data_IF_953561942489
#
_entry.id   IF_953561942489
#
_cell.length_a   1.000
_cell.length_b   1.000
_cell.length_c   1.000
_cell.angle_alpha   90.00
_cell.angle_beta   90.00
_cell.angle_gamma   90.00
#
_symmetry.space_group_name_H-M   'P 1'
#
loop_
_entity.id
_entity.type
_entity.pdbx_description
1 polymer ?
#
# COMPACT_ATOMS: atom_id res chain seq x y z
N UNK A 1 5.10 -16.02 6.77
CA UNK A 1 5.14 -14.41 6.63
C UNK A 1 3.63 -14.43 5.55
N UNK A 2 2.62 -14.02 6.90
CA UNK A 2 1.20 -13.90 5.84
C UNK A 2 1.50 -12.38 5.48
N UNK A 3 0.57 -12.00 4.58
CA UNK A 3 0.41 -10.94 3.70
C UNK A 3 -0.63 -10.14 4.52
N UNK A 4 -0.33 -9.33 5.16
CA UNK A 4 -2.08 -8.71 5.88
C UNK A 4 -1.89 -6.89 4.72
N UNK A 5 -3.31 -7.29 4.12
CA UNK A 5 -3.72 -6.51 3.08
C UNK A 5 -4.34 -5.35 3.71
N UNK A 6 -4.82 -5.50 5.15
CA UNK A 6 -6.35 -4.63 5.61
C UNK A 6 -5.85 -4.84 7.11
N UNK A 7 -5.74 -3.56 7.88
CA UNK A 7 -5.48 -3.47 9.30
C UNK A 7 -6.82 -1.89 9.74
N UNK A 8 -7.67 -2.52 10.82
CA UNK A 8 -7.87 -1.83 11.81
C UNK A 8 -6.66 -0.71 12.99
N UNK A 9 -6.26 -0.09 12.96
CA UNK A 9 -5.87 0.71 13.79
C UNK A 9 -6.29 1.69 14.66
N UNK A 10 -6.30 1.76 16.03
CA UNK A 10 -6.85 3.05 16.71
C UNK A 10 -5.79 4.24 16.60
N UNK A 11 -5.81 5.15 16.41
CA UNK A 11 -4.96 6.73 16.35
C UNK A 11 -5.07 7.25 17.51
N UNK A 12 -4.37 8.04 17.93
CA UNK A 12 -4.84 8.83 19.62
C UNK A 12 -3.44 9.95 19.47
N UNK A 13 -3.94 11.72 18.50
CA UNK A 13 -2.87 12.75 19.33
C UNK A 13 -2.91 13.27 20.27
N UNK A 14 -1.46 13.38 20.72
CA UNK A 14 -1.28 13.93 21.90
C UNK A 14 -2.10 14.80 22.05
N UNK A 15 -2.74 15.32 23.58
CA UNK A 15 -3.41 16.32 23.80
C UNK A 15 -2.15 17.49 24.33
N UNK A 16 -2.95 18.49 24.10
CA UNK A 16 -1.65 19.86 24.48
C UNK A 16 -1.94 20.11 25.91
N UNK A 17 -0.78 19.98 26.49
CA UNK A 17 -0.09 20.74 28.05
C UNK A 17 -1.07 21.54 28.31
N UNK A 18 -1.49 22.02 29.53
CA UNK A 18 -2.28 22.65 30.21
C UNK A 18 -1.27 23.74 30.66
N UNK A 19 -1.72 25.28 30.90
CA UNK A 19 -1.24 26.76 31.01
C UNK A 19 -1.05 26.30 32.29
N UNK A 20 -0.09 27.19 33.13
CA UNK A 20 0.25 27.25 34.63
C UNK A 20 -0.38 28.53 35.47
N UNK A 21 -1.25 28.67 36.43
CA UNK A 21 -1.60 29.92 37.15
C UNK A 21 -0.90 30.09 38.12
N UNK A 22 0.75 30.57 38.30
CA UNK A 22 1.63 30.76 38.81
C UNK A 22 1.73 32.57 39.42
N UNK A 23 2.39 32.86 40.39
CA UNK A 23 2.88 34.48 40.62
C UNK A 23 4.13 34.16 41.11
N UNK A 24 5.16 35.18 40.75
CA UNK A 24 6.45 35.14 41.23
C UNK A 24 6.61 35.42 42.70
N UNK A 25 7.57 35.09 43.49
CA UNK A 25 8.00 34.77 45.46
C UNK A 25 9.19 35.29 45.00
N UNK A 26 9.55 36.22 45.37
CA UNK A 26 10.48 37.01 46.03
C UNK A 26 10.76 37.17 46.64
N UNK A 27 11.82 37.05 47.90
CA UNK A 27 12.17 37.32 49.65
C UNK A 27 11.73 38.88 49.74
N UNK A 28 12.29 39.80 48.90
CA UNK A 28 11.74 41.43 49.24
C UNK A 28 10.68 41.76 48.53
N UNK A 29 9.86 41.13 47.43
CA UNK A 29 8.86 41.44 47.37
C UNK A 29 7.14 41.16 47.57
N UNK A 30 5.81 42.00 48.01
CA UNK A 30 5.43 41.33 48.60
C UNK A 30 4.37 40.41 47.79
N UNK A 31 3.97 41.05 46.73
CA UNK A 31 3.10 40.95 45.63
C UNK A 31 3.54 41.10 44.00
N UNK A 32 4.24 39.23 43.81
CA UNK A 32 5.05 39.20 42.46
C UNK A 32 3.81 39.08 41.53
N UNK A 33 4.26 40.12 40.29
CA UNK A 33 2.88 39.77 38.84
C UNK A 33 2.87 37.92 38.69
N UNK A 34 1.69 37.67 37.65
CA UNK A 34 1.17 36.47 36.98
C UNK A 34 3.32 36.49 36.44
N UNK A 35 3.47 34.67 36.47
CA UNK A 35 4.46 34.21 36.09
C UNK A 35 4.45 32.82 35.53
N UNK A 36 2.99 32.21 35.00
CA UNK A 36 2.51 30.90 34.41
C UNK A 36 2.71 30.66 33.27
N UNK A 37 3.61 29.95 32.89
CA UNK A 37 4.06 29.71 31.34
C UNK A 37 2.71 29.05 30.79
N UNK A 38 2.55 29.18 29.32
CA UNK A 38 2.25 28.34 28.46
C UNK A 38 2.03 26.59 28.37
N UNK A 39 1.23 25.65 27.87
CA UNK A 39 1.39 24.45 27.58
C UNK A 39 1.94 24.42 26.23
N UNK A 40 2.68 23.29 26.05
CA UNK A 40 3.44 22.63 24.90
C UNK A 40 2.34 22.09 24.24
N UNK A 41 1.90 22.01 22.45
CA UNK A 41 1.39 21.78 21.80
C UNK A 41 1.95 20.07 22.45
N UNK A 42 0.31 19.54 21.74
CA UNK A 42 0.26 17.68 21.41
C UNK A 42 1.13 17.19 19.99
N UNK A 43 2.16 15.94 20.12
CA UNK A 43 2.38 15.69 18.93
C UNK A 43 0.96 14.92 18.04
N UNK A 44 1.24 15.06 16.64
CA UNK A 44 0.50 14.73 15.67
C UNK A 44 0.62 13.33 15.08
N UNK A 45 -0.29 12.79 14.18
CA UNK A 45 -0.15 11.66 14.11
C UNK A 45 0.20 11.61 12.36
N UNK A 46 1.19 11.35 11.48
CA UNK A 46 1.39 11.50 10.30
C UNK A 46 1.67 10.36 9.73
N UNK A 47 0.74 9.86 8.76
CA UNK A 47 0.94 8.77 8.17
C UNK A 47 2.58 9.27 6.92
N UNK A 48 3.60 8.12 6.39
CA UNK A 48 3.77 8.20 5.09
C UNK A 48 4.18 7.28 4.45
N UNK A 49 4.27 7.13 3.27
CA UNK A 49 4.35 6.52 2.74
C UNK A 49 6.68 5.97 2.19
N UNK A 50 6.27 4.70 2.67
CA UNK A 50 8.03 4.07 1.87
C UNK A 50 7.43 3.20 1.11
N UNK A 51 8.46 3.17 0.00
CA UNK A 51 8.80 1.83 -0.70
C UNK A 51 9.33 0.46 -0.93
N UNK A 52 9.86 0.69 0.56
CA UNK A 52 10.97 -0.59 1.17
C UNK A 52 9.86 -1.15 2.00
N UNK A 53 8.18 -1.00 2.33
CA UNK A 53 7.61 -1.81 2.98
C UNK A 53 6.44 -2.53 1.58
N UNK A 54 5.94 -3.43 1.79
CA UNK A 54 5.33 -4.35 0.80
C UNK A 54 4.37 -4.50 1.52
N UNK A 55 3.89 -4.59 3.03
CA UNK A 55 3.00 -5.50 3.68
C UNK A 55 2.35 -4.33 5.07
N UNK A 56 1.03 -4.61 5.40
CA UNK A 56 0.70 -3.74 6.66
C UNK A 56 0.81 -4.65 7.47
N UNK A 57 1.85 -5.92 7.71
CA UNK A 57 2.10 -6.62 9.09
C UNK A 57 2.47 -5.76 10.40
N UNK A 58 2.97 -4.65 10.22
CA UNK A 58 3.61 -4.08 11.61
C UNK A 58 2.10 -3.38 12.14
N UNK A 59 1.03 -3.78 11.37
CA UNK A 59 -0.32 -2.63 12.17
C UNK A 59 -0.69 -3.73 12.99
N UNK A 60 -0.46 -5.30 12.43
CA UNK A 60 -1.08 -6.29 13.06
C UNK A 60 -0.61 -6.56 14.62
N UNK A 61 0.27 -6.24 15.00
CA UNK A 61 0.92 -6.56 16.46
C UNK A 61 0.70 -5.58 17.41
N UNK A 62 0.20 -4.08 16.98
CA UNK A 62 0.10 -2.84 17.31
C UNK A 62 -1.10 -2.51 16.85
N UNK A 63 -2.03 -2.76 17.37
CA UNK A 63 -3.60 -1.91 17.51
C UNK A 63 -3.74 -0.52 17.86
N UNK A 64 -2.62 -0.15 18.84
CA UNK A 64 -2.72 1.37 19.23
C UNK A 64 -1.79 2.00 19.12
N UNK A 65 -1.84 3.43 18.68
CA UNK A 65 -0.77 4.50 18.04
C UNK A 65 -0.84 5.48 18.72
N UNK A 66 -0.48 6.32 19.55
CA UNK A 66 -0.62 7.40 20.40
C UNK A 66 0.84 8.55 20.12
N UNK A 67 0.27 9.57 19.63
CA UNK A 67 1.22 10.19 19.99
C UNK A 67 2.03 11.33 21.46
N UNK A 68 2.90 11.75 21.51
CA UNK A 68 2.84 12.30 22.61
C UNK A 68 2.40 13.53 23.32
N UNK A 69 1.74 13.56 24.08
CA UNK A 69 1.24 15.10 25.12
C UNK A 69 2.47 15.90 25.34
N UNK A 70 1.83 16.80 24.98
CA UNK A 70 2.53 18.18 25.53
C UNK A 70 2.86 18.66 26.82
N UNK A 71 3.77 19.18 27.21
CA UNK A 71 4.56 19.22 28.98
C UNK A 71 3.37 20.55 29.33
N UNK A 72 2.84 20.24 30.70
CA UNK A 72 2.37 21.53 31.21
C UNK A 72 3.35 22.89 31.00
N UNK A 73 2.96 24.24 31.13
CA UNK A 73 3.47 25.48 31.26
C UNK A 73 3.82 25.37 33.05
N UNK A 74 4.77 26.03 33.34
CA UNK A 74 4.97 25.90 34.58
C UNK A 74 5.51 27.54 35.02
N UNK A 75 6.05 27.61 36.47
CA UNK A 75 6.51 29.08 36.76
C UNK A 75 7.50 29.83 36.50
N UNK A 76 7.56 30.88 36.41
CA UNK A 76 8.49 31.67 35.64
C UNK A 76 8.73 31.92 34.04
N UNK A 77 7.37 31.98 34.09
CA UNK A 77 7.40 32.28 32.38
C UNK A 77 7.33 30.98 31.24
N UNK A 78 7.85 29.92 31.99
CA UNK A 78 8.81 28.49 31.33
C UNK A 78 7.43 27.54 30.30
N UNK A 79 7.39 28.14 29.24
CA UNK A 79 6.54 27.60 28.52
C UNK A 79 6.92 25.86 28.37
N UNK A 80 5.30 24.74 28.22
CA UNK A 80 5.81 23.35 28.23
C UNK A 80 6.44 23.19 26.57
N UNK A 81 7.09 21.91 27.01
CA UNK A 81 7.69 21.84 25.72
C UNK A 81 6.41 20.60 24.72
N UNK A 82 6.60 20.83 23.51
CA UNK A 82 5.96 20.10 22.49
C UNK A 82 5.96 18.93 22.73
N UNK A 83 4.92 17.67 22.07
CA UNK A 83 4.41 16.55 21.97
C UNK A 83 5.41 15.94 21.07
N UNK A 84 6.08 14.57 21.24
CA UNK A 84 6.60 14.34 19.56
C UNK A 84 5.80 13.66 19.06
N UNK A 85 5.87 14.22 17.49
CA UNK A 85 4.71 13.85 16.98
C UNK A 85 5.25 12.23 16.41
N UNK A 86 3.95 11.44 15.69
CA UNK A 86 4.00 10.02 15.69
C UNK A 86 4.55 9.91 14.04
N UNK A 87 4.96 9.14 13.61
CA UNK A 87 5.26 8.72 12.15
C UNK A 87 5.22 7.28 11.59
N UNK A 88 3.40 7.07 10.71
CA UNK A 88 3.44 5.58 10.90
C UNK A 88 3.75 5.40 9.01
N UNK A 89 4.77 4.67 9.22
CA UNK A 89 5.18 4.22 7.97
C UNK A 89 4.13 2.72 7.07
N UNK A 90 3.84 3.25 5.69
CA UNK A 90 3.06 2.50 5.11
C UNK A 90 3.49 1.92 3.86
N UNK A 91 3.25 1.02 3.47
CA UNK A 91 3.37 0.81 1.78
C UNK A 91 2.92 1.75 1.04
N UNK A 92 3.66 2.25 -0.10
CA UNK A 92 2.83 2.99 -1.50
C UNK A 92 1.52 2.40 -1.93
N UNK A 93 0.74 2.64 -1.71
CA UNK A 93 -0.79 2.35 -2.72
C UNK A 93 -1.72 1.79 -1.26
N UNK A 94 -1.08 1.97 -0.48
CA UNK A 94 -2.00 2.30 0.74
C UNK A 94 -3.28 3.48 0.85
N UNK A 95 -4.37 3.47 1.51
CA UNK A 95 -5.49 4.03 1.43
C UNK A 95 -6.13 3.55 2.54
N UNK A 96 -6.11 5.25 2.83
CA UNK A 96 -6.79 5.31 4.82
C UNK A 96 -8.49 5.74 4.78
N UNK A 97 -9.30 4.45 5.35
CA UNK A 97 -10.46 4.36 5.37
C UNK A 97 -10.87 5.31 6.53
N UNK A 98 -11.89 5.84 6.85
CA UNK A 98 -12.89 6.16 8.16
C UNK A 98 -13.26 4.61 8.65
N UNK A 99 -13.95 4.63 10.04
CA UNK A 99 -13.93 3.45 10.65
C UNK A 99 -15.26 2.75 9.72
N UNK A 100 -16.31 3.41 8.97
CA UNK A 100 -17.03 2.83 8.35
C UNK A 100 -16.36 2.14 7.06
N UNK A 101 -15.56 2.08 6.99
CA UNK A 101 -14.76 1.00 5.96
C UNK A 101 -14.97 1.61 4.20
N UNK A 102 -15.52 2.35 3.97
CA UNK A 102 -16.22 3.48 3.02
C UNK A 102 -15.82 4.30 2.92
N UNK A 103 -15.72 5.15 3.79
CA UNK A 103 -15.42 6.72 3.62
C UNK A 103 -14.11 7.09 3.76
N UNK A 104 -13.65 7.33 1.82
CA UNK A 104 -11.67 7.29 1.66
C UNK A 104 -11.62 8.99 2.35
N UNK A 105 -10.55 8.82 3.19
CA UNK A 105 -10.28 9.77 3.52
C UNK A 105 -8.59 10.39 2.84
N UNK A 106 -7.88 9.25 2.59
CA UNK A 106 -6.50 9.71 1.74
C UNK A 106 -6.43 8.43 0.91
N UNK A 107 -5.56 8.61 0.20
CA UNK A 107 -5.15 8.18 -1.24
C UNK A 107 -3.74 7.85 -1.64
N UNK A 108 -2.57 7.03 -1.10
CA UNK A 108 -1.11 7.20 -0.76
C UNK A 108 -0.52 6.48 -2.35
N UNK A 109 -0.47 7.66 -2.86
CA UNK A 109 0.14 7.03 -4.75
C UNK A 109 1.64 7.20 -4.96
N UNK A 110 2.71 8.23 -4.18
CA UNK A 110 3.70 8.19 -4.44
C UNK A 110 4.28 8.13 -3.26
N UNK A 111 5.96 7.98 -3.07
CA UNK A 111 7.06 7.78 -1.99
C UNK A 111 6.96 8.66 -1.49
N UNK A 112 7.12 8.67 0.10
CA UNK A 112 7.64 9.99 1.07
C UNK A 112 6.42 10.90 0.67
N UNK A 113 5.10 10.38 0.20
CA UNK A 113 3.89 10.98 0.36
C UNK A 113 3.25 10.90 1.84
N UNK A 114 3.31 12.71 2.31
CA UNK A 114 2.91 12.19 3.79
C UNK A 114 1.04 13.05 4.40
N UNK A 115 0.72 12.62 4.80
CA UNK A 115 -0.58 13.25 5.52
C UNK A 115 -0.75 13.01 6.52
N UNK A 116 -1.03 14.32 6.99
CA UNK A 116 -1.28 14.18 8.32
C UNK A 116 -3.04 13.70 8.69
N UNK A 117 -2.93 12.66 9.78
CA UNK A 117 -3.98 11.99 10.03
C UNK A 117 -4.69 12.25 11.32
N UNK A 118 -4.29 12.30 12.04
CA UNK A 118 -4.56 12.99 13.05
C UNK A 118 -4.22 13.91 14.25
N UNK A 119 -4.36 15.25 14.04
CA UNK A 119 -3.78 16.67 14.92
C UNK A 119 -3.96 16.24 16.60
N UNK A 120 -2.52 17.29 16.65
CA UNK A 120 -2.10 17.01 17.82
C UNK A 120 -3.59 18.57 18.67
N UNK A 121 -3.34 18.49 20.21
CA UNK A 121 -4.03 19.27 20.79
C UNK A 121 -3.54 20.83 21.04
N UNK A 122 -3.61 21.41 20.97
CA UNK A 122 -3.16 22.81 21.34
C UNK A 122 -2.71 22.83 22.33
N UNK A 123 -1.89 23.43 22.90
CA UNK A 123 -1.40 23.81 24.47
C UNK A 123 -2.21 24.88 24.94
N UNK A 124 -2.67 24.79 26.43
CA UNK A 124 -3.03 25.50 26.77
C UNK A 124 -2.50 26.97 27.56
N UNK A 125 -3.16 27.95 27.21
CA UNK A 125 -2.61 29.19 27.91
C UNK A 125 -2.60 29.05 29.65
N UNK A 126 -1.15 30.29 29.83
CA UNK A 126 -0.91 30.50 31.13
C UNK A 126 -1.61 31.89 31.92
N UNK A 127 -1.50 31.77 33.05
CA UNK A 127 -1.93 33.08 33.60
C UNK A 127 -1.34 34.40 33.20
N UNK A 128 -0.22 34.84 32.84
CA UNK A 128 0.40 35.92 32.10
C UNK A 128 -0.22 36.11 30.72
N UNK A 129 -0.84 35.08 30.05
CA UNK A 129 -1.95 35.63 28.57
C UNK A 129 -3.26 36.44 28.97
N UNK A 130 -3.91 36.24 30.28
CA UNK A 130 -4.67 37.19 31.12
C UNK A 130 -4.94 38.42 31.30
N UNK A 131 -3.22 38.97 31.48
CA UNK A 131 -2.93 40.14 31.83
C UNK A 131 -3.26 41.47 31.31
N UNK A 132 -4.28 42.36 31.77
CA UNK A 132 -4.87 43.56 31.33
C UNK A 132 -4.49 44.60 32.11
N UNK A 133 -4.68 45.72 31.47
CA UNK A 133 -4.87 47.20 32.16
C UNK A 133 -5.67 46.79 33.29
N UNK A 134 -6.18 46.45 33.41
CA UNK A 134 -7.60 46.11 34.26
C UNK A 134 -7.29 45.14 35.41
N UNK A 135 -6.62 44.32 34.68
CA UNK A 135 -6.35 42.47 35.67
C UNK A 135 -4.74 42.26 35.12
N UNK A 136 -4.55 43.16 36.51
CA UNK A 136 -3.07 42.71 36.75
C UNK A 136 -2.67 41.45 37.26
N UNK A 137 -3.26 41.05 37.78
CA UNK A 137 -3.06 39.61 38.80
C UNK A 137 -4.12 38.13 38.71
N UNK A 138 -4.19 37.97 37.22
CA UNK A 138 -5.32 37.30 36.53
C UNK A 138 -4.97 35.83 37.43
N UNK A 139 -5.42 35.15 37.60
CA UNK A 139 -5.86 33.46 37.96
C UNK A 139 -6.21 32.44 37.19
N UNK A 140 -6.59 32.98 35.96
CA UNK A 140 -7.20 32.39 35.14
C UNK A 140 -6.16 31.64 34.22
N UNK A 141 -6.17 30.21 33.91
CA UNK A 141 -5.54 29.57 32.94
C UNK A 141 -6.31 28.55 31.79
N UNK A 142 -6.25 27.85 31.05
CA UNK A 142 -6.77 27.14 30.08
C UNK A 142 -5.89 25.99 30.16
N UNK A 143 -6.66 24.69 30.30
CA UNK A 143 -6.46 23.52 29.85
C UNK A 143 -5.79 23.22 28.50
N UNK A 144 -4.88 22.09 28.37
CA UNK A 144 -4.78 22.16 26.78
C UNK A 144 -5.83 21.66 26.08
N UNK A 145 -5.82 21.38 24.74
CA UNK A 145 -7.00 21.00 23.62
C UNK A 145 -6.29 19.37 23.92
N UNK A 146 -7.62 18.34 23.57
CA UNK A 146 -7.48 17.20 23.64
C UNK A 146 -7.28 17.00 21.84
N UNK A 147 -6.39 16.10 21.74
CA UNK A 147 -6.00 15.34 20.40
C UNK A 147 -7.07 14.97 19.68
N UNK A 148 -7.18 14.85 18.58
CA UNK A 148 -8.01 14.11 17.28
C UNK A 148 -7.47 12.47 17.83
N UNK A 149 -8.90 11.87 17.80
CA UNK A 149 -8.39 9.91 18.62
C UNK A 149 -9.94 9.44 17.73
N UNK A 150 -9.24 8.64 16.98
CA UNK A 150 -10.78 7.80 16.18
C UNK A 150 -9.92 6.64 15.59
N UNK A 151 -10.83 5.86 15.06
CA UNK A 151 -10.43 4.18 14.08
C UNK A 151 -10.32 4.15 13.07
N UNK A 152 -9.31 4.08 12.38
CA UNK A 152 -9.11 3.97 10.93
C UNK A 152 -9.14 2.77 10.14
N UNK A 153 -9.22 2.62 9.24
CA UNK A 153 -8.51 1.02 8.49
C UNK A 153 -7.63 1.88 7.17
N UNK A 154 -6.53 0.61 7.37
CA UNK A 154 -5.78 1.29 6.66
C UNK A 154 -5.93 0.06 5.47
N UNK A 155 -6.18 0.23 3.90
CA UNK A 155 -5.82 -0.77 3.04
C UNK A 155 -5.10 -0.76 2.06
N UNK A 156 -3.86 -1.85 1.97
CA UNK A 156 -3.17 -1.71 0.70
C UNK A 156 -3.80 -2.38 -0.23
N UNK A 157 -3.81 -1.60 -1.14
CA UNK A 157 -4.88 -1.68 -2.76
C UNK A 157 -3.49 -2.33 -4.01
N UNK A 158 -3.03 -3.43 -3.22
CA UNK A 158 -2.17 -4.06 -4.06
C UNK A 158 -2.01 -5.93 -4.17
N UNK A 159 -1.84 -5.99 -4.93
CA UNK A 159 -1.90 -7.59 -5.41
C UNK A 159 -0.96 -8.13 -6.10
N UNK A 160 -0.14 -7.37 -6.76
CA UNK A 160 0.86 -7.95 -7.38
C UNK A 160 1.64 -6.73 -8.52
N UNK A 161 2.96 -6.91 -8.62
CA UNK A 161 3.82 -5.93 -9.83
C UNK A 161 3.25 -6.41 -10.77
N UNK A 162 3.21 -7.75 -11.20
CA UNK A 162 2.72 -8.12 -12.55
C UNK A 162 2.03 -9.63 -12.18
N UNK A 163 1.60 -9.41 -13.69
CA UNK A 163 0.00 -10.17 -13.82
C UNK A 163 0.47 -11.19 -14.89
N UNK A 164 0.49 -12.65 -14.62
CA UNK A 164 0.29 -13.79 -15.09
C UNK A 164 -1.10 -14.27 -16.03
N UNK A 165 -1.58 -13.80 -16.99
CA UNK A 165 -2.17 -14.22 -17.91
C UNK A 165 -2.07 -15.10 -19.21
N UNK A 166 -3.29 -15.82 -19.40
CA UNK A 166 -2.89 -16.59 -20.18
C UNK A 166 -4.36 -18.11 -19.95
N UNK A 167 -4.63 -18.93 -20.87
CA UNK A 167 -5.92 -19.88 -21.00
C UNK A 167 -5.70 -20.60 -19.57
N UNK A 168 -6.19 -21.37 -19.69
CA UNK A 168 -6.47 -22.46 -17.88
C UNK A 168 -5.53 -23.96 -18.94
N UNK A 169 -4.34 -24.26 -17.92
CA UNK A 169 -3.73 -25.00 -18.48
C UNK A 169 -2.29 -24.54 -19.39
N UNK A 170 -2.09 -23.95 -19.54
CA UNK A 170 -1.11 -22.58 -19.98
C UNK A 170 0.42 -22.82 -19.48
N UNK A 171 0.35 -23.31 -18.26
CA UNK A 171 1.41 -23.59 -17.38
C UNK A 171 1.47 -21.98 -15.90
N UNK A 172 0.27 -21.32 -15.93
CA UNK A 172 0.85 -19.96 -14.98
C UNK A 172 1.16 -20.62 -13.95
N UNK A 173 0.39 -21.29 -12.67
CA UNK A 173 0.79 -21.78 -11.42
C UNK A 173 1.97 -22.37 -11.40
N UNK A 174 2.25 -23.08 -12.81
CA UNK A 174 3.50 -23.67 -12.84
C UNK A 174 4.78 -22.97 -12.73
N UNK A 175 4.51 -21.78 -13.49
CA UNK A 175 5.68 -20.63 -14.01
C UNK A 175 5.62 -19.46 -12.62
N UNK A 176 4.55 -19.59 -12.27
CA UNK A 176 4.40 -19.25 -10.90
C UNK A 176 5.41 -19.67 -9.95
N UNK A 177 5.25 -20.90 -9.47
CA UNK A 177 5.96 -21.51 -8.46
C UNK A 177 7.41 -21.87 -8.67
N UNK A 178 7.61 -22.05 -10.44
CA UNK A 178 9.14 -22.41 -10.53
C UNK A 178 9.67 -20.52 -10.55
N UNK A 179 9.01 -19.41 -10.65
CA UNK A 179 9.56 -18.01 -10.44
C UNK A 179 10.38 -17.72 -9.38
N UNK A 180 9.06 -18.23 -8.12
CA UNK A 180 9.77 -18.06 -6.67
C UNK A 180 9.77 -18.96 -6.15
N UNK A 181 10.45 -18.36 -4.64
CA UNK A 181 11.18 -19.43 -4.11
C UNK A 181 10.62 -19.84 -3.04
N UNK A 182 9.46 -19.84 -2.69
CA UNK A 182 8.42 -20.34 -1.97
C UNK A 182 7.09 -20.67 -2.67
N UNK A 183 6.52 -21.70 -2.11
CA UNK A 183 5.35 -22.18 -2.75
C UNK A 183 3.95 -21.03 -2.75
N UNK A 184 3.66 -21.33 -3.70
CA UNK A 184 2.86 -20.36 -3.91
C UNK A 184 1.91 -20.38 -2.64
N UNK A 185 1.56 -18.78 -2.47
CA UNK A 185 0.14 -18.70 -1.31
C UNK A 185 -1.22 -19.28 -1.58
N UNK A 186 -2.20 -19.20 -1.47
CA UNK A 186 -3.06 -19.21 -1.67
C UNK A 186 -3.52 -18.06 -1.00
N UNK A 187 -4.12 -16.54 -1.49
CA UNK A 187 -3.97 -15.41 -1.03
C UNK A 187 -5.84 -15.43 -0.40
N UNK A 188 -6.66 -15.45 0.37
CA UNK A 188 -7.78 -15.68 0.76
C UNK A 188 -8.16 -14.18 1.21
N UNK A 189 -8.35 -13.82 -0.05
CA UNK A 189 -8.54 -12.38 0.10
C UNK A 189 -10.41 -12.39 0.24
N UNK A 190 -10.87 -10.97 1.11
CA UNK A 190 -12.37 -11.44 1.54
C UNK A 190 -13.30 -10.78 0.72
N UNK A 191 -13.03 -10.49 -0.79
CA UNK A 191 -13.23 -10.41 -1.82
C UNK A 191 -12.86 -11.02 -3.24
N UNK A 192 -12.36 -12.14 -2.36
CA UNK A 192 -12.00 -13.19 -3.98
C UNK A 192 -13.46 -14.28 -4.07
N UNK A 193 -14.07 -14.59 -4.85
CA UNK A 193 -14.35 -16.34 -4.89
C UNK A 193 -13.56 -17.35 -5.26
N UNK A 194 -12.29 -16.64 -6.03
CA UNK A 194 -11.24 -17.82 -6.29
C UNK A 194 -10.08 -16.89 -5.89
N UNK A 195 -9.49 -18.00 -4.83
CA UNK A 195 -7.95 -16.79 -4.55
C UNK A 195 -6.67 -17.28 -5.29
N UNK A 196 -6.52 -15.81 -5.60
CA UNK A 196 -5.29 -16.04 -6.55
C UNK A 196 -3.66 -16.09 -5.40
N UNK A 197 -3.23 -16.95 -6.80
CA UNK A 197 -1.88 -17.50 -6.31
C UNK A 197 -0.58 -16.49 -6.35
N UNK A 198 -0.62 -16.37 -5.22
CA UNK A 198 0.50 -15.17 -5.43
C UNK A 198 1.77 -15.64 -4.72
N UNK A 199 2.80 -15.28 -5.60
CA UNK A 199 4.46 -15.17 -4.77
C UNK A 199 5.52 -14.34 -5.01
N UNK A 200 6.17 -14.28 -4.73
CA UNK A 200 7.14 -13.22 -4.75
C UNK A 200 8.75 -14.32 -5.21
N UNK A 201 9.28 -13.34 -6.46
CA UNK A 201 10.40 -13.37 -6.89
C UNK A 201 11.60 -12.37 -6.25
N UNK A 202 12.78 -13.00 -6.30
CA UNK A 202 13.96 -12.54 -5.83
C UNK A 202 15.23 -12.55 -6.37
N UNK A 203 15.69 -11.60 -7.33
CA UNK A 203 16.81 -11.24 -8.77
C UNK A 203 17.39 -10.44 -8.51
N UNK A 204 18.91 -10.43 -7.94
CA UNK A 204 19.86 -9.29 -8.61
C UNK A 204 19.38 -8.12 -6.62
N UNK A 205 19.28 -8.80 -5.75
CA UNK A 205 18.90 -8.00 -4.31
C UNK A 205 17.45 -7.54 -5.26
N UNK A 206 16.42 -7.42 -6.00
CA UNK A 206 15.50 -6.66 -5.62
C UNK A 206 14.16 -7.58 -5.74
N UNK A 207 13.24 -7.44 -5.04
CA UNK A 207 12.01 -8.32 -4.94
C UNK A 207 10.59 -7.77 -6.39
N UNK A 208 10.37 -8.55 -6.55
CA UNK A 208 9.09 -8.51 -7.78
C UNK A 208 7.91 -9.01 -7.21
N UNK A 209 6.59 -8.89 -6.89
CA UNK A 209 5.59 -9.60 -6.88
C UNK A 209 4.88 -9.96 -7.85
N UNK A 210 4.32 -11.43 -8.16
CA UNK A 210 3.72 -12.14 -8.99
C UNK A 210 2.32 -12.43 -8.61
N UNK A 211 1.40 -12.23 -9.58
CA UNK A 211 0.09 -12.93 -9.23
C UNK A 211 -0.29 -13.83 -10.16
N UNK A 212 -0.48 -15.11 -10.07
CA UNK A 212 -1.30 -15.74 -11.25
C UNK A 212 -3.22 -15.21 -11.22
N UNK A 213 -3.34 -14.78 -12.29
CA UNK A 213 -4.27 -14.30 -11.98
C UNK A 213 -5.44 -15.58 -12.90
N UNK A 214 -6.11 -16.02 -12.07
CA UNK A 214 -6.89 -17.34 -12.50
C UNK A 214 -7.92 -17.25 -13.84
N UNK A 215 -8.23 -17.79 -14.15
CA UNK A 215 -8.61 -17.27 -15.80
C UNK A 215 -9.93 -16.28 -15.91
N UNK A 216 -9.79 -15.53 -16.67
CA UNK A 216 -10.80 -14.36 -17.19
C UNK A 216 -12.64 -15.26 -16.96
N UNK A 217 -12.95 -15.19 -15.91
CA UNK A 217 -13.63 -16.47 -15.49
C UNK A 217 -14.46 -16.56 -17.04
N UNK A 218 -15.01 -17.63 -17.39
CA UNK A 218 -16.20 -18.03 -18.85
C UNK A 218 -17.24 -17.66 -17.48
N UNK A 219 -18.13 -16.53 -17.88
CA UNK A 219 -19.28 -16.02 -17.58
C UNK A 219 -18.85 -14.79 -16.15
N UNK A 220 -17.51 -14.07 -16.31
CA UNK A 220 -17.12 -12.89 -15.74
C UNK A 220 -18.11 -11.55 -15.90
N UNK A 221 -18.21 -11.56 -17.21
CA UNK A 221 -19.05 -10.58 -17.86
C UNK A 221 -20.40 -10.64 -17.87
N UNK A 222 -20.74 -11.52 -16.96
CA UNK A 222 -22.66 -11.62 -16.53
C UNK A 222 -23.18 -11.13 -14.78
N UNK A 223 -22.22 -10.08 -14.90
CA UNK A 223 -22.80 -8.80 -14.02
C UNK A 223 -23.31 -9.57 -12.19
N UNK A 224 -22.43 -10.47 -11.67
CA UNK A 224 -22.42 -10.98 -10.29
C UNK A 224 -21.45 -9.83 -9.48
N UNK A 225 -20.82 -8.71 -9.99
CA UNK A 225 -19.82 -7.95 -9.25
C UNK A 225 -18.95 -8.51 -8.72
N UNK A 226 -18.23 -10.05 -8.69
CA UNK A 226 -17.61 -10.85 -8.61
C UNK A 226 -16.12 -10.55 -9.09
N UNK A 227 -15.95 -10.45 -10.60
CA UNK A 227 -15.03 -10.02 -11.40
C UNK A 227 -14.74 -8.82 -11.24
N UNK A 228 -15.23 -7.55 -10.76
CA UNK A 228 -14.92 -6.14 -11.28
C UNK A 228 -13.86 -5.58 -10.12
N UNK A 229 -14.03 -6.22 -9.28
CA UNK A 229 -13.31 -6.19 -7.52
C UNK A 229 -11.92 -6.60 -8.07
N UNK A 230 -11.63 -8.22 -8.81
CA UNK A 230 -10.53 -8.96 -8.22
C UNK A 230 -9.70 -8.09 -9.53
N UNK A 231 -10.15 -7.75 -10.84
CA UNK A 231 -9.84 -7.23 -12.39
C UNK A 231 -9.02 -5.80 -12.00
N UNK A 232 -9.84 -5.28 -10.79
CA UNK A 232 -9.17 -3.67 -10.25
C UNK A 232 -8.43 -3.67 -9.67
N UNK A 233 -7.49 -5.19 -9.16
CA UNK A 233 -6.48 -5.43 -8.56
C UNK A 233 -5.38 -5.72 -9.92
N UNK A 234 -5.62 -6.43 -10.71
CA UNK A 234 -4.94 -6.09 -11.83
C UNK A 234 -4.25 -5.07 -12.62
N UNK A 235 -5.34 -4.01 -12.77
CA UNK A 235 -5.18 -2.42 -12.99
C UNK A 235 -3.98 -1.73 -12.82
N UNK A 236 -3.36 -2.85 -11.20
CA UNK A 236 -2.54 -2.24 -10.73
C UNK A 236 -0.87 -3.17 -10.71
N UNK A 237 -0.88 -4.05 -11.85
CA UNK A 237 0.09 -4.85 -12.13
C UNK A 237 1.14 -3.90 -13.27
N UNK A 238 2.17 -3.26 -13.30
CA UNK A 238 2.61 -2.61 -14.19
C UNK A 238 2.76 -3.59 -15.46
N UNK A 239 3.12 -4.88 -15.20
CA UNK A 239 3.07 -5.76 -16.49
C UNK A 239 2.17 -7.11 -16.47
N UNK A 240 2.25 -7.06 -17.88
CA UNK A 240 1.70 -8.71 -17.84
C UNK A 240 2.10 -9.43 -18.96
N UNK A 241 2.03 -11.12 -18.29
CA UNK A 241 2.74 -11.69 -18.88
C UNK A 241 1.99 -12.86 -19.37
N UNK A 242 2.08 -12.78 -20.60
CA UNK A 242 0.80 -13.36 -21.22
C UNK A 242 1.49 -14.97 -21.53
N UNK A 243 0.86 -15.54 -21.10
CA UNK A 243 1.38 -17.16 -21.34
C UNK A 243 0.81 -18.25 -22.32
N UNK A 244 0.99 -18.28 -23.40
CA UNK A 244 0.54 -19.03 -24.89
C UNK A 244 1.00 -20.91 -24.63
N UNK A 245 0.31 -21.47 -24.51
CA UNK A 245 0.58 -23.06 -24.57
C UNK A 245 1.38 -23.29 -26.00
N UNK A 246 2.04 -23.71 -26.68
CA UNK A 246 2.74 -24.15 -28.15
C UNK A 246 1.99 -25.09 -28.45
N UNK A 247 1.22 -26.12 -27.81
CA UNK A 247 0.59 -27.19 -28.07
C UNK A 247 -0.85 -26.89 -28.87
N UNK A 248 -0.81 -25.71 -28.70
CA UNK A 248 -2.32 -25.11 -28.97
C UNK A 248 -1.91 -25.19 -30.62
N UNK A 249 -3.50 -25.68 -31.09
CA UNK A 249 -3.37 -25.64 -32.84
C UNK A 249 -3.27 -24.12 -33.97
N UNK A 250 -4.27 -23.12 -32.82
CA UNK A 250 -3.72 -22.07 -33.26
C UNK A 250 -3.85 -20.91 -32.26
N UNK A 251 -2.33 -20.67 -32.34
CA UNK A 251 -1.33 -19.64 -31.10
C UNK A 251 -2.23 -18.44 -31.33
N UNK A 252 -2.48 -17.94 -32.39
CA UNK A 252 -2.80 -16.74 -32.82
C UNK A 252 -4.71 -16.09 -32.36
N UNK A 253 -5.33 -17.31 -32.64
CA UNK A 253 -6.51 -17.21 -32.06
C UNK A 253 -6.57 -17.30 -30.45
N UNK A 254 -6.09 -17.91 -29.68
CA UNK A 254 -5.64 -17.71 -28.24
C UNK A 254 -5.13 -16.52 -27.79
N UNK A 255 -4.17 -15.94 -28.72
CA UNK A 255 -4.10 -14.69 -28.64
C UNK A 255 -5.02 -13.08 -28.08
N UNK A 256 -5.63 -13.59 -29.14
CA UNK A 256 -6.77 -12.91 -29.73
C UNK A 256 -8.16 -12.88 -28.53
N UNK A 257 -8.24 -14.39 -28.15
CA UNK A 257 -8.79 -14.27 -27.48
C UNK A 257 -9.13 -13.98 -26.00
N UNK A 258 -8.27 -14.06 -25.38
CA UNK A 258 -7.33 -12.92 -24.26
C UNK A 258 -7.47 -11.66 -24.25
N UNK A 259 -7.07 -11.12 -25.17
CA UNK A 259 -6.88 -9.68 -25.52
C UNK A 259 -8.32 -9.24 -25.80
N UNK A 260 -8.92 -9.87 -26.52
CA UNK A 260 -10.52 -9.34 -26.35
C UNK A 260 -11.41 -9.96 -24.80
N UNK A 261 -11.41 -10.45 -23.86
CA UNK A 261 -11.63 -11.00 -22.86
C UNK A 261 -11.15 -9.56 -21.78
N UNK A 262 -9.58 -9.24 -21.87
CA UNK A 262 -8.82 -8.00 -21.12
C UNK A 262 -9.81 -6.79 -21.74
N UNK A 263 -9.95 -6.64 -23.08
CA UNK A 263 -10.69 -5.62 -23.93
C UNK A 263 -12.19 -4.90 -23.37
N UNK A 264 -12.83 -6.23 -22.97
CA UNK A 264 -14.02 -6.74 -22.35
C UNK A 264 -14.29 -5.86 -21.42
N UNK A 265 -13.15 -6.49 -20.37
CA UNK A 265 -13.45 -6.07 -18.96
C UNK A 265 -12.68 -4.11 -18.78
N UNK A 266 -11.48 -4.01 -19.12
CA UNK A 266 -11.11 -2.66 -19.26
C UNK A 266 -10.26 -2.05 -20.28
N UNK A 267 -10.75 -1.49 -20.98
CA UNK A 267 -9.87 -0.88 -22.48
C UNK A 267 -8.28 -0.15 -21.83
N UNK A 268 -8.50 0.07 -20.62
CA UNK A 268 -6.57 0.44 -20.02
C UNK A 268 -6.02 -0.94 -19.78
N UNK A 269 -6.48 -2.06 -19.49
CA UNK A 269 -5.48 -3.06 -19.71
C UNK A 269 -4.94 -3.76 -20.59
N UNK A 270 -5.39 -3.52 -21.74
CA UNK A 270 -5.51 -3.88 -22.94
C UNK A 270 -3.75 -2.74 -23.75
N UNK A 271 -3.89 -1.19 -22.77
CA UNK A 271 -2.68 -0.70 -23.31
C UNK A 271 -1.47 -0.96 -22.21
N UNK A 272 -1.99 -1.77 -21.19
CA UNK A 272 -0.56 -2.28 -20.90
C UNK A 272 0.81 -2.86 -21.17
N UNK A 273 2.26 -3.07 -20.55
CA UNK A 273 2.87 -3.46 -21.13
C UNK A 273 2.95 -5.34 -21.36
N UNK A 274 2.68 -5.70 -22.15
CA UNK A 274 2.11 -7.34 -22.47
C UNK A 274 3.55 -7.80 -22.69
N UNK A 275 4.35 -8.65 -22.31
CA UNK A 275 5.36 -9.79 -22.79
C UNK A 275 4.56 -11.02 -23.17
N UNK A 276 4.82 -11.89 -24.08
CA UNK A 276 4.24 -12.84 -24.56
C UNK A 276 5.30 -13.94 -24.59
N UNK A 277 4.96 -15.02 -23.34
CA UNK A 277 5.79 -16.27 -23.39
C UNK A 277 5.22 -17.27 -24.57
N UNK A 278 5.67 -18.19 -24.74
CA UNK A 278 5.19 -19.70 -25.20
C UNK A 278 5.79 -20.28 -24.85
N UNK A 279 4.88 -20.61 -24.17
CA UNK A 279 5.37 -22.10 -22.59
C UNK A 279 5.06 -23.19 -23.57
N UNK A 280 6.18 -24.58 -22.70
CA UNK A 280 5.88 -26.17 -23.14
C UNK A 280 6.70 -26.37 -24.79
N UNK A 281 8.06 -25.68 -24.59
CA UNK A 281 8.84 -26.12 -25.83
C UNK A 281 9.53 -27.33 -25.55
N UNK A 282 9.95 -27.56 -24.60
CA UNK A 282 9.79 -28.68 -24.37
C UNK A 282 9.34 -30.16 -25.12
N UNK A 283 8.17 -30.19 -25.26
CA UNK A 283 7.61 -30.85 -26.04
C UNK A 283 7.51 -31.28 -27.66
N UNK A 284 8.14 -30.23 -27.97
CA UNK A 284 8.66 -30.12 -29.51
C UNK A 284 9.77 -29.68 -30.24
N UNK A 285 10.22 -30.18 -31.28
CA UNK A 285 11.39 -30.11 -31.97
C UNK A 285 11.53 -28.16 -32.63
N UNK A 286 12.49 -28.23 -32.24
CA UNK A 286 12.95 -26.35 -32.65
C UNK A 286 11.99 -25.74 -34.09
N UNK A 287 12.41 -27.24 -35.21
CA UNK A 287 11.70 -26.75 -36.36
C UNK A 287 10.43 -26.57 -36.44
N UNK A 288 9.45 -27.22 -36.04
CA UNK A 288 7.93 -27.34 -35.37
C UNK A 288 7.40 -25.95 -35.09
N UNK A 289 8.19 -25.20 -33.59
CA UNK A 289 8.25 -24.03 -33.15
C UNK A 289 8.43 -22.87 -33.71
N UNK A 290 9.53 -22.97 -34.93
CA UNK A 290 9.65 -22.09 -35.76
C UNK A 290 8.69 -21.83 -36.76
N UNK A 291 7.89 -22.89 -37.49
CA UNK A 291 6.97 -22.84 -38.24
C UNK A 291 5.90 -22.39 -37.32
N UNK A 292 5.34 -22.91 -35.97
CA UNK A 292 4.30 -22.50 -35.59
C UNK A 292 4.20 -20.89 -35.45
N UNK A 293 5.61 -20.18 -35.07
CA UNK A 293 5.51 -19.07 -34.51
C UNK A 293 6.33 -17.69 -35.75
N UNK A 294 6.29 -18.50 -37.42
CA UNK A 294 6.49 -17.96 -38.37
C UNK A 294 4.63 -17.33 -38.65
N UNK A 295 4.05 -17.99 -38.42
CA UNK A 295 2.43 -17.92 -38.95
C UNK A 295 2.20 -16.62 -37.32
N UNK A 296 2.46 -16.67 -36.41
CA UNK A 296 1.62 -16.23 -35.28
C UNK A 296 2.94 -14.51 -35.58
N UNK A 297 4.00 -14.93 -36.00
CA UNK A 297 5.03 -13.30 -36.57
C UNK A 297 4.20 -12.45 -37.55
N UNK A 298 3.74 -13.34 -38.53
CA UNK A 298 2.85 -13.00 -39.50
C UNK A 298 1.42 -12.12 -39.36
N UNK A 299 1.16 -12.08 -38.13
CA UNK A 299 -0.35 -11.63 -37.52
C UNK A 299 0.03 -10.38 -36.76
N UNK A 300 0.82 -10.80 -36.08
CA UNK A 300 1.06 -10.12 -34.05
C UNK A 300 2.65 -9.76 -34.25
N UNK A 301 2.70 -8.11 -34.34
CA UNK A 301 4.17 -7.60 -34.24
C UNK A 301 4.45 -7.22 -32.48
N UNK A 302 4.63 -8.43 -31.81
CA UNK A 302 4.90 -8.15 -30.78
C UNK A 302 6.13 -9.32 -30.35
N UNK A 303 6.86 -9.05 -29.23
CA UNK A 303 8.16 -8.98 -28.75
C UNK A 303 7.56 -10.24 -28.00
N UNK A 304 7.65 -11.29 -28.36
CA UNK A 304 7.80 -12.91 -27.88
C UNK A 304 9.30 -13.13 -27.56
N UNK A 305 8.95 -14.61 -26.08
CA UNK A 305 10.16 -15.39 -25.61
C UNK A 305 9.27 -16.61 -26.21
N UNK A 306 10.11 -17.68 -26.05
CA UNK A 306 10.19 -18.97 -26.45
C UNK A 306 10.65 -19.63 -24.73
N UNK A 307 9.95 -20.54 -23.87
CA UNK A 307 10.36 -20.92 -22.73
C UNK A 307 9.72 -22.37 -22.31
N UNK A 308 10.61 -23.35 -21.82
CA UNK A 308 10.29 -24.10 -20.80
C UNK A 308 10.28 -23.68 -19.37
N UNK A 309 9.04 -24.22 -18.62
CA UNK A 309 8.77 -24.03 -17.48
C UNK A 309 10.20 -25.26 -16.34
N UNK A 310 10.38 -26.01 -17.00
CA UNK A 310 11.43 -26.53 -16.38
C UNK A 310 12.80 -26.33 -17.18
N UNK A 311 13.11 -25.10 -17.59
CA UNK A 311 14.49 -25.25 -18.15
C UNK A 311 15.32 -23.59 -17.10
N UNK A 312 15.89 -24.25 -16.46
CA UNK A 312 16.40 -23.45 -15.06
C UNK A 312 17.39 -21.96 -15.81
N UNK A 313 17.54 -22.08 -17.32
CA UNK A 313 18.14 -20.68 -18.06
C UNK A 313 17.10 -19.74 -18.69
N UNK A 314 15.36 -20.76 -18.63
CA UNK A 314 14.84 -19.67 -19.05
C UNK A 314 14.32 -18.91 -18.27
N UNK A 315 13.95 -19.61 -16.73
CA UNK A 315 13.69 -18.91 -15.57
C UNK A 315 14.21 -18.08 -14.95
N UNK A 316 15.86 -17.85 -15.22
CA UNK A 316 16.77 -17.02 -15.07
C UNK A 316 16.55 -15.89 -16.26
N UNK A 317 16.28 -15.61 -16.93
CA UNK A 317 16.22 -15.02 -18.01
C UNK A 317 14.35 -14.37 -17.75
N UNK A 318 13.89 -14.99 -17.11
CA UNK A 318 12.62 -14.45 -16.95
C UNK A 318 13.14 -13.72 -15.83
N UNK A 319 13.45 -14.05 -14.86
CA UNK A 319 13.73 -13.27 -14.08
C UNK A 319 14.17 -11.83 -13.66
N UNK A 320 15.17 -11.87 -14.49
CA UNK A 320 15.98 -10.76 -14.85
C UNK A 320 15.07 -9.64 -15.94
N UNK A 321 14.35 -10.35 -16.60
CA UNK A 321 13.43 -9.49 -17.75
C UNK A 321 12.08 -8.83 -16.85
N UNK A 322 11.60 -9.82 -15.38
CA UNK A 322 10.75 -9.49 -14.46
C UNK A 322 11.31 -8.10 -13.80
N UNK A 323 12.62 -8.16 -13.29
CA UNK A 323 13.00 -6.78 -12.81
C UNK A 323 13.36 -5.60 -13.33
N UNK A 324 13.54 -6.25 -14.82
CA UNK A 324 13.62 -4.64 -15.65
C UNK A 324 12.92 -3.83 -16.08
N UNK A 325 11.68 -4.52 -16.11
CA UNK A 325 10.45 -4.32 -16.46
C UNK A 325 9.13 -3.87 -15.57
N UNK A 326 9.57 -4.35 -13.98
CA UNK A 326 8.59 -4.26 -13.08
C UNK A 326 8.63 -2.85 -12.34
N UNK A 327 10.53 -2.68 -11.85
CA UNK A 327 10.60 -1.63 -11.23
C UNK A 327 10.80 -0.26 -11.87
#
# INVERSE_FOLDING_TARGET
MKFLDQAKIYIKAGNGGSGSASFRREKFIEYGGPDGGDGGDGGSIIVECDRNLNTLIDFRYAQHFKAHHGNAGSKRNKTGANGKDLVLKVPVGTQIYEEDNNTLIYDFTKNKEKYLVASGGKGGLGNVRFKSSTNRAPKKKTNGKIGEEFWIWLQLKVIADVGIIGKPNAGKSSLLAALTRAKPKIANYPFTTINPNLGVTYYDGKEVTLADIPGLVEGAHKGVGLGDKFLRHIERCKVLLHLIDISENDLFNVYKKIKFELSTYDKNLTKKKEIIFFNKSDLFEKIEITKKLKEFKKKVKAKYEVISVYSNKDIQKIKKLLIKNAN
#
